data_IF_164438783942
#
_entry.id   IF_164438783942
#
_cell.length_a   1.000
_cell.length_b   1.000
_cell.length_c   1.000
_cell.angle_alpha   90.00
_cell.angle_beta   90.00
_cell.angle_gamma   90.00
#
_symmetry.space_group_name_H-M   'P 1'
#
loop_
_entity.id
_entity.type
_entity.pdbx_description
1 polymer ?
#
# COMPACT_ATOMS: atom_id res chain seq x y z
N UNK A 1 -7.50 -21.45 -3.89
CA UNK A 1 -6.62 -21.02 -4.80
C UNK A 1 -5.48 -22.69 -4.77
N UNK A 2 -6.12 -23.18 -5.91
CA UNK A 2 -4.67 -23.95 -6.59
C UNK A 2 -3.25 -23.17 -6.29
N UNK A 3 -2.45 -23.07 -5.55
CA UNK A 3 -0.86 -22.64 -5.75
C UNK A 3 -0.76 -22.84 -7.21
N UNK A 4 0.34 -22.46 -7.91
CA UNK A 4 0.98 -22.84 -8.74
C UNK A 4 1.66 -23.99 -8.72
N UNK A 5 1.98 -24.81 -9.74
CA UNK A 5 2.90 -26.05 -9.70
C UNK A 5 4.57 -25.45 -9.33
N UNK A 6 5.12 -26.60 -8.78
CA UNK A 6 6.51 -26.72 -8.45
C UNK A 6 7.19 -26.49 -10.28
N UNK A 7 7.98 -25.59 -10.63
CA UNK A 7 8.72 -25.21 -12.40
C UNK A 7 7.85 -24.68 -12.60
N UNK A 8 6.16 -24.18 -12.45
CA UNK A 8 5.08 -23.80 -13.11
C UNK A 8 6.17 -22.41 -13.70
N UNK A 9 5.15 -21.42 -14.68
CA UNK A 9 5.54 -20.23 -15.40
C UNK A 9 4.95 -19.44 -14.64
N UNK A 10 5.96 -18.85 -13.68
CA UNK A 10 5.92 -17.40 -13.11
C UNK A 10 4.99 -16.29 -13.59
N UNK A 11 5.45 -15.68 -15.53
CA UNK A 11 4.91 -14.99 -16.01
C UNK A 11 3.50 -15.11 -15.71
N UNK A 12 2.46 -16.35 -16.36
CA UNK A 12 1.35 -17.16 -16.38
C UNK A 12 0.54 -17.00 -14.92
N UNK A 13 1.65 -17.68 -13.75
CA UNK A 13 0.94 -17.33 -12.48
C UNK A 13 0.35 -16.13 -12.21
N UNK A 14 1.54 -15.00 -12.36
CA UNK A 14 1.10 -13.56 -11.83
C UNK A 14 0.49 -13.06 -13.27
N UNK A 15 -0.45 -13.34 -14.03
CA UNK A 15 -1.84 -13.05 -15.11
C UNK A 15 -0.99 -11.75 -16.31
N UNK A 16 0.49 -12.38 -16.80
CA UNK A 16 1.30 -11.65 -17.36
C UNK A 16 1.65 -10.41 -16.86
N UNK A 17 1.80 -10.14 -15.39
CA UNK A 17 1.80 -8.81 -15.37
C UNK A 17 3.63 -8.74 -15.60
N UNK A 18 3.94 -7.38 -15.58
CA UNK A 18 5.27 -6.76 -15.17
C UNK A 18 6.01 -6.47 -13.72
N UNK A 19 5.59 -6.27 -13.54
CA UNK A 19 5.33 -5.81 -12.01
C UNK A 19 4.55 -6.44 -10.79
N UNK A 20 5.74 -7.04 -9.64
CA UNK A 20 5.02 -7.26 -8.52
C UNK A 20 5.33 -6.77 -7.06
N UNK A 21 4.00 -6.15 -6.32
CA UNK A 21 4.55 -5.48 -4.79
C UNK A 21 3.16 -5.20 -4.01
N UNK A 22 3.19 -4.88 -3.38
CA UNK A 22 2.12 -4.65 -2.15
C UNK A 22 1.72 -3.01 -2.36
N UNK A 23 -0.01 -3.05 -2.03
CA UNK A 23 -0.29 -1.65 -2.15
C UNK A 23 0.07 -0.82 -1.24
N UNK A 24 0.71 -0.88 0.03
CA UNK A 24 1.65 0.09 0.63
C UNK A 24 2.73 0.46 -0.35
N UNK A 25 3.87 -0.05 -0.63
CA UNK A 25 4.59 0.40 -1.53
C UNK A 25 4.34 0.76 -2.39
N UNK A 26 3.01 0.89 -3.48
CA UNK A 26 2.08 1.62 -4.75
C UNK A 26 2.31 3.29 -3.40
N UNK A 27 1.06 3.12 -2.61
CA UNK A 27 0.80 4.33 -1.93
C UNK A 27 2.16 5.20 -1.58
N UNK A 28 2.88 4.57 -0.58
CA UNK A 28 3.78 5.09 -0.70
C UNK A 28 4.98 6.12 -1.41
N UNK A 29 5.17 5.12 -2.82
CA UNK A 29 5.95 6.15 -3.83
C UNK A 29 4.93 7.04 -4.30
N UNK A 30 3.36 7.11 -4.56
CA UNK A 30 3.09 7.91 -5.29
C UNK A 30 2.99 9.23 -4.77
N UNK A 31 2.53 8.96 -2.79
CA UNK A 31 2.40 9.99 -2.24
C UNK A 31 3.91 10.81 -2.03
N UNK A 32 5.34 10.39 -2.97
CA UNK A 32 6.20 11.07 -2.81
C UNK A 32 6.07 12.35 -3.76
N UNK A 33 4.82 12.64 -4.74
CA UNK A 33 4.97 13.85 -5.41
C UNK A 33 4.70 14.47 -4.43
N UNK A 34 3.75 14.74 -3.55
CA UNK A 34 3.72 15.90 -2.86
C UNK A 34 3.67 15.62 -1.13
N UNK A 35 4.39 14.93 -0.87
CA UNK A 35 4.83 14.64 0.66
C UNK A 35 6.87 14.04 0.79
N UNK A 36 7.28 15.04 -0.29
CA UNK A 36 9.15 15.03 -0.19
C UNK A 36 9.40 14.71 1.05
N UNK A 37 8.78 15.22 2.14
CA UNK A 37 9.35 14.92 3.51
C UNK A 37 9.52 13.50 3.95
N UNK A 38 8.57 12.50 3.90
CA UNK A 38 8.70 11.55 4.25
C UNK A 38 9.71 10.38 3.11
N UNK A 39 10.91 10.07 3.60
CA UNK A 39 12.02 9.24 2.98
C UNK A 39 11.29 8.19 2.39
N UNK A 40 12.07 7.94 1.70
CA UNK A 40 10.77 6.37 0.80
C UNK A 40 12.61 5.86 0.31
N UNK A 41 12.23 4.45 0.29
CA UNK A 41 13.58 3.13 -0.06
C UNK A 41 12.63 1.93 -0.57
N UNK A 42 12.76 1.46 -1.66
CA UNK A 42 12.08 -0.01 -1.78
C UNK A 42 13.13 -0.62 -2.83
N UNK A 43 13.69 -1.88 -3.05
CA UNK A 43 14.61 -2.76 -3.50
C UNK A 43 13.50 -3.11 -4.54
N UNK A 44 14.38 -3.50 -5.86
CA UNK A 44 13.51 -3.99 -7.42
C UNK A 44 14.60 -4.67 -7.71
N UNK A 45 14.26 -5.85 -8.17
CA UNK A 45 15.06 -7.33 -9.01
C UNK A 45 14.40 -7.97 -9.75
N UNK A 46 15.20 -8.60 -11.26
CA UNK A 46 14.28 -8.84 -11.93
C UNK A 46 13.93 -10.08 -11.79
N UNK A 47 13.08 -11.13 -12.04
CA UNK A 47 13.47 -12.70 -11.65
C UNK A 47 12.46 -13.46 -12.76
N UNK A 48 12.61 -14.37 -13.56
CA UNK A 48 12.00 -15.28 -14.52
C UNK A 48 11.30 -14.02 -14.91
N UNK A 49 12.03 -13.04 -15.36
CA UNK A 49 11.45 -11.75 -16.43
C UNK A 49 10.86 -11.00 -15.89
N UNK A 50 10.35 -11.52 -14.57
CA UNK A 50 8.89 -10.34 -13.75
C UNK A 50 9.77 -9.52 -12.67
N UNK A 51 9.81 -8.15 -12.89
CA UNK A 51 10.58 -7.41 -11.92
C UNK A 51 9.64 -7.07 -10.43
N UNK A 52 10.16 -7.49 -9.38
CA UNK A 52 9.55 -7.71 -7.96
C UNK A 52 10.16 -6.25 -7.05
N UNK A 53 9.17 -6.01 -6.46
CA UNK A 53 9.56 -4.32 -5.65
C UNK A 53 9.21 -4.72 -4.17
N UNK A 54 9.79 -4.22 -3.70
CA UNK A 54 10.09 -4.70 -2.24
C UNK A 54 10.56 -2.79 -1.32
N UNK A 55 9.76 -2.55 -0.41
CA UNK A 55 9.55 -1.49 0.36
C UNK A 55 10.38 -1.85 1.57
N UNK A 56 11.53 -1.11 1.50
CA UNK A 56 12.47 -0.74 2.91
C UNK A 56 12.30 -0.10 3.97
N UNK A 57 11.92 -0.41 5.25
CA UNK A 57 11.65 0.94 6.20
C UNK A 57 13.35 1.68 6.59
N UNK A 58 12.80 3.02 6.37
CA UNK A 58 14.77 3.64 6.27
C UNK A 58 14.82 3.93 8.06
N UNK A 59 16.67 3.76 8.13
CA UNK A 59 17.09 3.63 9.95
C UNK A 59 15.86 5.11 10.60
N UNK A 60 15.68 6.08 9.91
CA UNK A 60 14.75 7.05 10.89
C UNK A 60 13.45 6.66 10.77
N UNK A 61 12.67 5.77 10.06
CA UNK A 61 11.48 5.24 10.48
C UNK A 61 11.27 4.44 11.73
N UNK A 62 12.63 3.57 11.80
CA UNK A 62 13.29 2.38 12.65
C UNK A 62 13.15 2.84 13.91
N UNK A 63 13.83 3.98 14.08
CA UNK A 63 13.74 5.22 15.28
C UNK A 63 12.63 5.53 16.07
N UNK A 64 11.57 6.07 15.01
CA UNK A 64 10.68 6.87 15.07
C UNK A 64 9.69 5.65 16.16
N UNK A 65 9.82 4.02 14.91
CA UNK A 65 9.19 3.54 15.93
C UNK A 65 9.44 2.69 17.08
N UNK A 66 11.12 2.84 17.01
CA UNK A 66 11.11 2.53 18.14
C UNK A 66 11.08 3.73 19.55
N UNK A 67 10.91 5.22 19.26
CA UNK A 67 11.14 5.79 20.12
C UNK A 67 9.13 6.56 20.63
N UNK A 68 8.45 5.52 19.88
CA UNK A 68 6.80 5.96 19.60
C UNK A 68 6.69 5.82 21.39
N UNK A 69 5.59 7.19 21.47
CA UNK A 69 5.11 7.53 22.76
C UNK A 69 3.65 6.45 23.03
N UNK A 70 3.46 6.56 23.98
CA UNK A 70 2.43 5.72 24.66
C UNK A 70 1.00 6.10 23.88
N UNK A 71 0.83 7.37 23.82
CA UNK A 71 -0.26 7.89 23.25
C UNK A 71 -0.06 7.47 21.48
N UNK A 72 1.29 7.93 21.02
CA UNK A 72 0.94 6.93 19.28
C UNK A 72 0.52 5.61 19.34
N UNK A 73 1.03 5.13 19.99
CA UNK A 73 0.76 3.18 20.28
C UNK A 73 -0.57 3.63 20.41
N UNK A 74 -1.54 3.91 21.46
CA UNK A 74 -2.69 4.17 21.62
C UNK A 74 -3.56 4.52 20.15
N UNK A 75 -3.20 5.00 19.76
CA UNK A 75 -3.83 6.04 18.58
C UNK A 75 -3.31 4.88 17.40
N UNK A 76 -2.72 3.66 17.10
CA UNK A 76 -2.38 2.40 16.39
C UNK A 76 -3.32 1.64 16.76
N UNK A 77 -3.35 1.20 18.23
CA UNK A 77 -4.22 0.59 18.95
C UNK A 77 -6.27 1.09 18.40
N UNK A 78 -6.56 1.93 18.34
CA UNK A 78 -7.55 2.83 17.85
C UNK A 78 -8.12 2.85 16.88
N UNK A 79 -6.92 2.33 15.77
CA UNK A 79 -7.68 2.38 14.31
C UNK A 79 -8.03 0.66 14.58
N UNK A 80 -7.22 -0.34 14.79
CA UNK A 80 -8.14 -1.61 14.76
C UNK A 80 -8.86 -1.83 16.15
N UNK A 81 -9.36 -1.59 16.83
CA UNK A 81 -10.33 -1.49 18.02
C UNK A 81 -11.51 -0.84 17.09
N UNK A 82 -11.51 0.22 16.02
CA UNK A 82 -12.58 0.79 15.21
C UNK A 82 -12.59 -0.32 14.14
N UNK A 83 -12.05 -1.20 13.53
CA UNK A 83 -12.32 -1.94 12.79
C UNK A 83 -13.24 -3.04 13.37
N UNK A 84 -12.68 -3.78 15.20
CA UNK A 84 -13.54 -4.45 15.45
C UNK A 84 -14.78 -4.13 15.88
N UNK A 85 -14.85 -2.59 16.40
CA UNK A 85 -16.41 -2.20 16.28
C UNK A 85 -17.40 -2.01 14.86
N UNK A 86 -16.60 -1.79 13.64
CA UNK A 86 -17.13 -1.50 12.72
C UNK A 86 -17.19 -3.02 11.68
N UNK A 87 -16.68 -4.05 12.25
CA UNK A 87 -16.86 -5.50 11.06
C UNK A 87 -17.62 -6.80 11.72
N UNK A 88 -18.00 -7.78 11.31
CA UNK A 88 -18.39 -8.66 12.07
C UNK A 88 -18.18 -10.06 10.86
N UNK A 89 -17.54 -11.06 11.69
CA UNK A 89 -17.34 -12.43 10.57
C UNK A 89 -18.77 -13.29 9.61
N UNK A 90 -20.10 -12.22 9.95
CA UNK A 90 -20.97 -13.07 9.15
C UNK A 90 -21.94 -12.18 8.60
N UNK A 91 -22.84 -12.00 7.35
CA UNK A 91 -23.43 -10.61 7.32
C UNK A 91 -24.21 -10.68 8.45
N UNK A 92 -24.90 -9.40 8.65
CA UNK A 92 -25.88 -8.44 9.40
C UNK A 92 -25.51 -9.44 10.92
N UNK A 93 -24.69 -9.45 11.22
CA UNK A 93 -24.41 -10.35 12.76
C UNK A 93 -23.82 -8.89 13.56
N UNK A 94 -23.85 -8.10 14.62
CA UNK A 94 -23.48 -7.75 15.18
C UNK A 94 -21.74 -7.68 15.80
N UNK A 95 -21.23 -6.98 15.57
CA UNK A 95 -19.51 -6.87 15.86
C UNK A 95 -19.41 -7.70 17.30
N UNK A 96 -18.22 -8.50 17.57
CA UNK A 96 -17.80 -8.68 18.73
C UNK A 96 -16.74 -7.82 19.57
N UNK A 97 -16.87 -6.83 20.29
CA UNK A 97 -16.01 -5.80 20.75
C UNK A 97 -15.53 -6.24 21.88
N UNK A 98 -15.83 -7.17 22.84
CA UNK A 98 -15.17 -7.78 24.10
C UNK A 98 -13.73 -8.38 23.94
N UNK A 99 -13.77 -9.07 22.24
CA UNK A 99 -12.05 -9.75 22.71
C UNK A 99 -11.12 -9.22 22.48
N UNK A 100 -10.24 -9.12 22.72
CA UNK A 100 -8.82 -8.87 22.55
C UNK A 100 -9.06 -8.48 20.95
N UNK A 101 -7.77 -7.60 20.69
CA UNK A 101 -7.57 -6.89 19.24
C UNK A 101 -6.67 -8.19 18.97
N UNK A 102 -6.62 -8.38 17.53
CA UNK A 102 -5.14 -9.21 16.72
C UNK A 102 -5.34 -8.56 15.99
N UNK A 103 -4.03 -8.43 15.51
CA UNK A 103 -3.52 -8.32 14.14
C UNK A 103 -3.28 -9.26 13.17
N UNK A 104 -3.48 -10.62 13.86
CA UNK A 104 -2.77 -11.98 12.93
C UNK A 104 -3.66 -12.69 12.17
N UNK A 105 -4.87 -11.84 11.94
CA UNK A 105 -6.08 -12.31 10.91
C UNK A 105 -6.08 -11.17 10.00
N UNK A 106 -5.73 -11.65 8.25
CA UNK A 106 -5.41 -10.46 7.96
C UNK A 106 -6.27 -11.00 6.25
N UNK A 107 -7.04 -10.21 5.61
CA UNK A 107 -7.53 -10.68 4.20
C UNK A 107 -7.19 -9.43 3.30
N UNK A 108 -6.64 -10.40 2.31
CA UNK A 108 -6.01 -10.11 1.00
C UNK A 108 -6.50 -10.38 -0.10
N UNK A 109 -6.59 -9.00 -0.90
CA UNK A 109 -7.17 -9.59 -2.40
C UNK A 109 -5.90 -8.78 -3.58
N UNK A 110 -5.98 -9.70 -4.42
CA UNK A 110 -4.60 -9.20 -5.71
C UNK A 110 -5.68 -8.92 -6.86
N UNK A 111 -5.15 -7.44 -7.53
CA UNK A 111 -5.73 -6.61 -8.13
C UNK A 111 -4.88 -6.76 -9.29
N UNK A 112 -5.12 -6.85 -10.12
CA UNK A 112 -4.35 -6.42 -11.57
C UNK A 112 -4.47 -4.80 -12.24
N UNK A 113 -3.94 -3.85 -11.97
CA UNK A 113 -3.33 -2.81 -12.37
C UNK A 113 -2.80 -2.80 -14.05
N UNK A 114 -3.23 -1.63 -15.21
CA UNK A 114 -2.25 -1.61 -16.36
C UNK A 114 -2.28 -0.25 -16.43
N UNK A 115 -1.37 0.22 -16.41
CA UNK A 115 -1.15 2.03 -17.01
C UNK A 115 -1.10 2.14 -18.13
N UNK A 116 -2.38 2.91 -18.85
CA UNK A 116 -2.79 3.31 -19.83
C UNK A 116 -1.54 3.66 -20.77
N UNK A 117 -0.13 4.38 -20.42
CA UNK A 117 0.26 5.11 -21.39
C UNK A 117 1.48 4.36 -22.09
N UNK A 118 1.97 3.37 -20.52
CA UNK A 118 3.79 2.65 -21.06
C UNK A 118 2.41 1.26 -21.32
N UNK A 119 1.36 1.05 -20.70
CA UNK A 119 1.32 -0.65 -20.95
C UNK A 119 1.50 -1.39 -20.06
N UNK A 120 2.11 -1.06 -18.54
CA UNK A 120 3.01 -1.54 -17.90
C UNK A 120 1.71 -2.07 -16.93
N UNK A 121 1.59 -3.21 -16.26
CA UNK A 121 0.55 -4.31 -15.41
C UNK A 121 1.37 -4.32 -14.51
N UNK A 122 0.51 -4.10 -13.63
CA UNK A 122 1.29 -4.35 -11.97
C UNK A 122 0.22 -5.44 -10.93
N UNK A 123 0.85 -6.48 -10.75
CA UNK A 123 -0.05 -7.46 -9.96
C UNK A 123 0.63 -6.93 -8.34
N UNK A 124 -0.60 -6.72 -7.99
CA UNK A 124 -0.38 -5.77 -6.45
C UNK A 124 -1.68 -6.44 -5.27
N UNK A 125 -0.86 -6.79 -4.59
CA UNK A 125 -1.71 -7.83 -2.93
C UNK A 125 -1.75 -6.38 -2.18
N UNK A 126 -3.25 -6.47 -2.04
CA UNK A 126 -3.85 -4.97 -1.01
C UNK A 126 -4.82 -5.41 -0.04
N UNK A 127 -4.49 -5.45 1.15
CA UNK A 127 -4.55 -5.59 2.50
C UNK A 127 -6.56 -4.97 2.50
N UNK A 128 -7.45 -5.57 3.29
CA UNK A 128 -8.74 -5.40 2.96
C UNK A 128 -9.44 -5.55 4.05
N UNK A 129 -10.42 -4.19 4.89
CA UNK A 129 -10.68 -4.25 5.98
C UNK A 129 -12.12 -4.55 6.30
N UNK A 130 -13.02 -4.65 5.00
CA UNK A 130 -14.27 -5.66 4.76
C UNK A 130 -15.12 -5.03 3.74
N UNK A 131 -15.80 -5.99 4.23
CA UNK A 131 -16.36 -5.77 2.57
C UNK A 131 -18.19 -5.55 3.12
N UNK A 132 -19.20 -4.23 2.10
CA UNK A 132 -20.32 -4.09 3.29
C UNK A 132 -21.87 -4.66 2.56
N UNK A 133 -22.76 -4.75 2.81
CA UNK A 133 -23.85 -5.63 2.50
C UNK A 133 -24.19 -5.78 1.10
N UNK A 134 -23.74 -5.12 0.20
CA UNK A 134 -23.45 -4.65 -1.35
C UNK A 134 -22.63 -5.65 -1.97
N UNK A 135 -21.53 -6.53 -1.42
CA UNK A 135 -20.51 -6.75 -1.52
C UNK A 135 -19.27 -5.86 -2.14
N UNK A 136 -19.25 -4.41 -1.75
CA UNK A 136 -18.27 -3.91 -1.82
C UNK A 136 -17.21 -3.38 -0.81
N UNK A 137 -15.86 -3.70 -1.49
CA UNK A 137 -14.85 -3.32 -0.55
C UNK A 137 -14.93 -1.63 0.33
N UNK A 138 -14.73 -2.04 1.46
CA UNK A 138 -14.98 -0.24 2.15
C UNK A 138 -13.60 -0.68 2.87
N UNK A 139 -12.60 0.78 3.05
CA UNK A 139 -11.57 0.67 4.00
C UNK A 139 -12.36 1.97 5.10
N UNK A 140 -11.66 1.46 6.58
CA UNK A 140 -12.19 1.94 7.99
C UNK A 140 -10.89 2.82 8.32
N UNK A 141 -10.99 3.83 8.57
CA UNK A 141 -10.22 4.88 9.18
C UNK A 141 -10.82 5.41 10.15
N UNK A 142 -10.00 6.01 11.11
CA UNK A 142 -10.36 7.29 12.08
C UNK A 142 -9.42 8.16 11.85
N UNK A 143 -10.23 9.71 12.49
CA UNK A 143 -9.68 10.88 12.39
C UNK A 143 -10.25 11.34 13.76
N UNK A 144 -9.45 12.72 13.80
CA UNK A 144 -9.58 13.33 15.38
C UNK A 144 -10.88 14.40 14.61
N UNK A 145 -11.92 14.39 15.37
CA UNK A 145 -12.89 15.30 15.71
C UNK A 145 -13.74 15.85 14.32
N UNK A 146 -13.12 16.38 13.14
CA UNK A 146 -13.66 15.88 12.11
C UNK A 146 -12.82 16.19 10.00
N UNK A 147 -13.29 16.04 9.61
CA UNK A 147 -12.86 16.00 7.90
C UNK A 147 -12.57 17.47 7.53
N UNK A 148 -11.43 18.42 8.37
CA UNK A 148 -11.20 19.50 8.38
C UNK A 148 -10.51 19.72 8.26
N UNK A 149 -9.88 21.58 7.61
CA UNK A 149 -8.62 22.04 7.82
C UNK A 149 -7.36 20.96 6.93
N UNK A 150 -6.01 20.87 7.97
CA UNK A 150 -5.47 19.92 6.63
C UNK A 150 -5.54 18.52 6.66
N UNK A 151 -7.02 17.63 6.58
CA UNK A 151 -7.18 16.45 6.49
C UNK A 151 -6.99 16.35 4.62
N UNK A 152 -8.13 17.31 4.44
CA UNK A 152 -7.72 17.21 2.84
C UNK A 152 -6.52 17.51 1.98
N UNK A 153 -6.07 18.44 2.86
CA UNK A 153 -4.30 18.43 1.74
C UNK A 153 -3.27 17.34 2.49
N UNK A 154 -3.23 16.46 3.56
CA UNK A 154 -2.27 15.77 3.71
C UNK A 154 -3.04 14.34 3.80
N UNK A 155 -4.21 13.92 4.37
CA UNK A 155 -4.58 12.97 4.97
C UNK A 155 -5.17 11.92 3.84
N UNK A 156 -6.34 12.85 3.29
CA UNK A 156 -7.19 12.75 2.12
C UNK A 156 -6.59 11.83 0.94
N UNK A 157 -5.51 12.15 0.60
CA UNK A 157 -4.77 11.54 -0.28
C UNK A 157 -4.09 10.55 0.03
N UNK A 158 -3.70 10.22 1.11
CA UNK A 158 -3.22 8.81 1.23
C UNK A 158 -4.45 8.02 1.60
N UNK A 159 -5.65 8.41 2.13
CA UNK A 159 -6.80 7.37 2.16
C UNK A 159 -7.06 7.12 0.70
N UNK A 160 -7.30 7.98 -0.51
CA UNK A 160 -7.65 7.76 -1.93
C UNK A 160 -6.43 7.08 -2.30
N UNK A 161 -5.23 7.19 -2.35
CA UNK A 161 -4.18 6.00 -2.70
C UNK A 161 -4.12 5.16 -2.34
N UNK A 162 -4.54 4.70 -1.20
CA UNK A 162 -4.82 3.16 -0.51
C UNK A 162 -6.19 2.57 -1.15
N UNK A 163 -7.12 3.52 -1.00
CA UNK A 163 -8.40 3.05 -1.77
C UNK A 163 -8.52 2.67 -2.88
N UNK A 164 -7.87 3.18 -3.49
CA UNK A 164 -7.64 3.33 -5.60
C UNK A 164 -7.08 2.34 -5.83
N UNK A 165 -6.21 1.65 -5.18
CA UNK A 165 -5.32 0.24 -5.53
C UNK A 165 -6.01 -0.74 -4.86
N UNK A 166 -6.49 -0.58 -4.24
CA UNK A 166 -7.21 -1.89 -3.65
C UNK A 166 -8.82 -1.99 -4.19
N UNK A 167 -9.35 -1.16 -4.66
CA UNK A 167 -10.50 -1.13 -5.22
C UNK A 167 -11.66 -1.21 -4.19
N UNK A 168 -11.74 -0.29 -3.69
CA UNK A 168 -12.28 0.02 -2.50
C UNK A 168 -13.19 1.15 -3.18
N UNK A 169 -14.65 0.83 -2.57
CA UNK A 169 -15.71 1.71 -3.06
C UNK A 169 -15.75 2.98 -2.19
N UNK A 170 -15.47 3.05 -1.14
CA UNK A 170 -15.65 3.90 -0.21
C UNK A 170 -14.70 4.11 1.26
N UNK A 171 -14.73 4.88 2.05
CA UNK A 171 -13.84 4.84 3.07
C UNK A 171 -15.20 5.16 4.46
N UNK A 172 -14.97 4.18 5.51
CA UNK A 172 -16.04 4.79 6.44
C UNK A 172 -14.97 4.93 7.19
N UNK A 173 -14.84 6.68 7.89
CA UNK A 173 -14.31 7.40 8.90
C UNK A 173 -14.80 7.67 10.63
N UNK A 174 -14.80 6.58 11.56
CA UNK A 174 -14.99 6.87 12.84
C UNK A 174 -14.28 8.37 13.29
N UNK A 175 -14.93 9.38 13.86
CA UNK A 175 -14.72 10.33 13.89
C UNK A 175 -14.44 10.30 15.40
N UNK A 176 -13.03 10.58 16.06
CA UNK A 176 -12.92 10.47 17.18
C UNK A 176 -12.17 11.55 17.93
N UNK A 177 -12.34 11.59 19.43
CA UNK A 177 -11.66 12.74 20.55
C UNK A 177 -10.60 12.41 20.62
N UNK A 178 -10.19 13.32 21.37
CA UNK A 178 -8.54 13.34 21.57
C UNK A 178 -8.46 11.77 22.80
N UNK A 179 -9.46 11.40 23.47
CA UNK A 179 -9.28 10.46 24.26
C UNK A 179 -9.18 8.99 23.94
N UNK A 180 -9.78 8.97 22.22
CA UNK A 180 -9.56 7.76 21.52
C UNK A 180 -11.21 7.40 21.12
N UNK A 181 -12.17 8.02 21.86
CA UNK A 181 -13.40 7.84 21.70
C UNK A 181 -14.01 8.18 20.34
N UNK A 182 -14.88 7.44 19.95
CA UNK A 182 -15.43 7.35 18.16
C UNK A 182 -16.84 8.39 18.46
N UNK A 183 -17.34 8.98 18.27
CA UNK A 183 -18.61 9.69 18.49
C UNK A 183 -19.52 9.64 17.03
N UNK A 184 -19.37 9.33 16.23
CA UNK A 184 -19.58 9.93 14.96
C UNK A 184 -18.67 8.97 13.31
N UNK A 185 -19.44 8.24 12.43
CA UNK A 185 -18.86 7.75 11.49
C UNK A 185 -19.44 8.24 10.40
N UNK A 186 -18.69 8.27 9.30
CA UNK A 186 -19.23 9.34 7.79
C UNK A 186 -18.32 8.29 6.85
N UNK A 187 -19.32 8.42 6.13
CA UNK A 187 -18.62 7.20 4.83
C UNK A 187 -19.05 8.24 3.85
N UNK A 188 -17.59 7.54 3.17
CA UNK A 188 -16.71 8.81 2.05
C UNK A 188 -17.34 8.12 1.01
N UNK A 189 -17.58 8.38 -0.25
CA UNK A 189 -17.50 7.40 -1.51
C UNK A 189 -15.76 7.99 -2.01
N UNK A 190 -15.33 7.03 -2.57
CA UNK A 190 -13.53 7.28 -2.92
C UNK A 190 -13.60 8.58 -3.57
N UNK A 191 -14.67 8.58 -5.25
CA UNK A 191 -14.64 10.36 -6.03
C UNK A 191 -14.83 11.19 -5.43
N UNK A 192 -15.10 11.41 -3.93
CA UNK A 192 -15.09 12.78 -3.19
C UNK A 192 -14.09 12.97 -2.56
N UNK A 193 -12.94 12.47 -2.29
CA UNK A 193 -11.63 12.11 -2.02
C UNK A 193 -10.91 13.39 -2.85
N UNK A 194 -10.73 12.92 -4.08
CA UNK A 194 -10.21 13.81 -4.91
C UNK A 194 -10.76 15.09 -5.04
N UNK A 195 -12.46 15.00 -5.33
CA UNK A 195 -12.94 16.28 -5.59
C UNK A 195 -12.65 17.22 -4.04
N UNK A 196 -12.82 16.88 -3.37
CA UNK A 196 -12.33 18.21 -2.26
C UNK A 196 -10.89 17.76 -1.89
N UNK A 197 -9.98 17.02 -2.07
CA UNK A 197 -8.55 16.88 -2.11
C UNK A 197 -8.02 18.75 -2.06
N UNK A 198 -6.97 19.09 -1.44
CA UNK A 198 -6.27 20.40 -1.89
C UNK A 198 -4.93 20.08 -1.60
N UNK A 199 -4.82 20.81 -2.85
CA UNK A 199 -2.89 21.19 -3.17
C UNK A 199 -2.54 19.23 -3.55
N UNK A 200 -3.40 18.90 -4.29
CA UNK A 200 -2.81 17.33 -4.99
C UNK A 200 -3.44 17.02 -5.95
N UNK A 201 -2.97 16.18 -7.13
CA UNK A 201 -4.07 15.60 -8.08
C UNK A 201 -3.89 14.04 -8.53
N UNK A 202 -4.76 13.53 -8.07
CA UNK A 202 -5.25 12.27 -8.09
C UNK A 202 -4.65 11.32 -9.62
N UNK A 203 -5.27 12.43 -10.68
CA UNK A 203 -4.13 12.08 -12.10
C UNK A 203 -2.48 12.00 -12.28
N UNK A 204 -2.21 13.37 -11.29
CA UNK A 204 -0.45 13.61 -11.75
C UNK A 204 0.23 12.52 -10.16
N UNK A 205 -0.92 12.20 -9.47
CA UNK A 205 -0.35 11.27 -8.85
C UNK A 205 -0.23 9.60 -9.42
N UNK A 206 -0.99 9.59 -10.29
CA UNK A 206 -1.10 8.06 -11.18
C UNK A 206 0.00 8.39 -12.53
N UNK A 207 0.00 9.08 -12.69
CA UNK A 207 1.21 9.91 -13.65
C UNK A 207 2.68 9.61 -13.39
N UNK A 208 2.83 10.80 -12.22
CA UNK A 208 4.20 10.20 -11.67
C UNK A 208 4.96 8.28 -10.95
N UNK A 209 3.90 7.85 -10.79
CA UNK A 209 3.30 6.43 -10.46
C UNK A 209 4.09 5.43 -11.48
N UNK A 210 3.41 5.92 -12.69
CA UNK A 210 3.39 5.48 -13.85
C UNK A 210 4.96 5.51 -14.47
N UNK A 211 5.53 7.37 -14.60
CA UNK A 211 6.86 7.17 -14.93
C UNK A 211 8.14 6.61 -14.34
N UNK A 212 7.78 6.54 -12.92
CA UNK A 212 8.65 6.02 -12.04
C UNK A 212 8.60 4.56 -12.10
N UNK A 213 7.57 3.90 -12.36
CA UNK A 213 7.55 2.43 -12.38
C UNK A 213 8.08 2.04 -13.46
N UNK A 214 7.76 2.61 -14.85
CA UNK A 214 8.67 2.14 -16.01
C UNK A 214 10.01 2.50 -16.21
N UNK A 215 10.72 3.87 -15.42
CA UNK A 215 11.89 3.83 -15.57
C UNK A 215 12.34 2.71 -14.70
N UNK A 216 12.23 2.27 -13.44
CA UNK A 216 12.43 0.99 -12.89
C UNK A 216 12.29 -0.13 -13.50
N UNK A 217 11.21 -0.16 -14.16
CA UNK A 217 11.25 -1.75 -14.88
C UNK A 217 11.99 -1.46 -16.28
N UNK A 218 12.30 -0.34 -16.92
CA UNK A 218 13.60 -0.33 -17.81
C UNK A 218 15.00 -0.84 -17.66
N UNK A 219 15.53 -0.16 -16.52
CA UNK A 219 16.31 -0.22 -15.31
C UNK A 219 16.38 -1.76 -15.13
N UNK A 220 15.97 -2.59 -14.53
CA UNK A 220 16.03 -3.40 -13.84
C UNK A 220 15.84 -4.55 -15.45
N UNK A 221 14.65 -4.29 -16.13
CA UNK A 221 14.85 -5.35 -17.17
C UNK A 221 16.04 -5.44 -18.47
N UNK A 222 17.06 -4.14 -18.17
CA UNK A 222 18.05 -4.37 -18.99
C UNK A 222 19.10 -4.85 -18.40
N UNK A 223 19.48 -5.20 -17.38
CA UNK A 223 20.02 -6.23 -16.60
C UNK A 223 20.25 -7.66 -16.89
N UNK A 224 21.35 -7.97 -17.02
CA UNK A 224 21.97 -9.52 -17.60
C UNK A 224 21.41 -10.37 -16.41
N UNK A 225 22.14 -9.94 -14.94
CA UNK A 225 21.91 -10.96 -14.03
C UNK A 225 21.03 -10.80 -13.40
N UNK A 226 20.26 -11.89 -13.47
CA UNK A 226 19.03 -12.10 -12.56
C UNK A 226 19.37 -11.97 -11.36
N UNK A 227 18.34 -11.28 -10.09
CA UNK A 227 18.16 -11.14 -9.01
C UNK A 227 19.53 -10.28 -8.46
N UNK A 228 19.94 -9.61 -9.59
CA UNK A 228 20.47 -7.96 -9.21
C UNK A 228 19.34 -7.25 -8.81
N UNK A 229 20.11 -6.17 -7.68
CA UNK A 229 19.18 -5.67 -6.71
C UNK A 229 19.50 -4.33 -6.75
N UNK A 230 18.76 -3.61 -7.38
CA UNK A 230 18.48 -2.13 -7.57
C UNK A 230 17.51 -1.54 -6.44
N UNK A 231 18.37 -0.15 -6.13
CA UNK A 231 17.66 0.63 -4.57
C UNK A 231 17.08 1.86 -5.20
N UNK A 232 15.60 2.34 -5.12
CA UNK A 232 15.09 3.17 -5.80
C UNK A 232 14.55 3.70 -4.42
N UNK A 233 15.22 5.11 -4.20
CA UNK A 233 15.36 6.21 -2.97
C UNK A 233 14.97 7.24 -3.19
N UNK A 234 14.23 8.24 -2.93
CA UNK A 234 14.13 9.98 -2.51
C UNK A 234 14.49 9.82 -0.62
N UNK A 235 15.88 10.92 -1.58
CA UNK A 235 15.84 11.52 -0.42
C UNK A 235 15.23 12.81 0.36
N UNK A 236 14.87 13.19 2.16
CA UNK A 236 13.65 14.19 2.01
C UNK A 236 14.23 15.50 1.20
N UNK A 237 13.41 16.01 0.86
CA UNK A 237 13.59 17.38 -0.01
C UNK A 237 14.29 17.35 -1.06
N UNK A 238 14.86 16.57 -1.55
CA UNK A 238 15.24 16.18 -3.40
C UNK A 238 14.16 16.04 -4.09
N UNK A 239 14.22 17.02 -5.07
CA UNK A 239 13.24 16.76 -6.21
C UNK A 239 13.11 15.38 -6.98
N UNK A 240 14.37 14.58 -7.12
CA UNK A 240 14.52 13.39 -7.59
C UNK A 240 14.73 12.51 -6.92
N UNK A 241 14.15 11.25 -7.64
CA UNK A 241 14.42 9.79 -7.46
C UNK A 241 15.68 9.53 -8.28
N UNK A 242 16.37 8.55 -7.32
CA UNK A 242 17.46 7.81 -7.41
C UNK A 242 16.73 6.13 -8.10
N UNK A 243 17.87 5.23 -8.70
CA UNK A 243 18.07 4.30 -8.82
C UNK A 243 19.12 3.79 -9.07
N UNK A 244 19.83 3.26 -8.18
CA UNK A 244 20.98 2.84 -7.33
C UNK A 244 20.99 0.99 -7.80
N UNK A 245 22.11 0.96 -8.56
CA UNK A 245 22.35 -0.86 -9.03
C UNK A 245 23.23 -1.02 -8.07
N UNK A 246 23.17 -2.80 -7.76
CA UNK A 246 23.93 -3.31 -6.71
C UNK A 246 24.35 -3.48 -5.60
N UNK A 247 22.90 -3.82 -4.89
CA UNK A 247 22.74 -3.33 -3.39
C UNK A 247 22.23 -4.39 -2.87
N UNK A 248 23.12 -5.78 -2.78
CA UNK A 248 23.15 -7.12 -2.56
C UNK A 248 21.97 -7.38 -1.02
N UNK A 249 23.01 -6.38 0.08
CA UNK A 249 22.18 -6.11 0.94
C UNK A 249 20.42 -6.20 1.35
N UNK A 250 19.90 -5.53 0.25
CA UNK A 250 18.22 -5.48 -0.16
C UNK A 250 17.57 -6.76 -0.69
N UNK A 251 18.73 -7.69 -0.26
CA UNK A 251 17.97 -8.66 -1.02
C UNK A 251 16.73 -9.67 -0.37
N UNK A 252 15.40 -9.83 -0.98
CA UNK A 252 14.09 -9.84 -0.39
C UNK A 252 13.49 -10.57 -0.74
N UNK A 253 13.54 -11.79 -1.87
CA UNK A 253 13.33 -12.76 -2.11
C UNK A 253 13.72 -13.96 -1.65
N UNK A 254 12.91 -14.92 -1.54
CA UNK A 254 13.41 -16.16 -0.50
C UNK A 254 13.75 -17.15 -1.06
N UNK A 255 14.62 -17.99 -0.67
CA UNK A 255 15.04 -19.07 -1.43
C UNK A 255 14.36 -19.84 -1.99
N UNK A 256 13.20 -20.36 -0.80
CA UNK A 256 11.74 -21.08 -1.09
C UNK A 256 11.49 -20.85 -2.02
N UNK A 257 11.18 -19.33 -2.62
CA UNK A 257 10.31 -18.68 -3.50
C UNK A 257 11.03 -19.03 -4.88
N UNK A 258 12.58 -18.61 -4.99
CA UNK A 258 13.98 -18.69 -5.76
C UNK A 258 13.39 -20.37 -6.02
N UNK A 259 13.27 -21.46 -5.22
CA UNK A 259 13.65 -23.09 -5.69
C UNK A 259 12.17 -23.50 -5.89
N UNK A 260 10.98 -22.69 -5.97
CA UNK A 260 9.32 -23.32 -6.25
C UNK A 260 9.67 -22.48 -7.52
N UNK A 261 10.08 -21.69 -8.46
CA UNK A 261 9.90 -21.61 -9.92
C UNK A 261 11.37 -22.19 -10.39
N UNK A 262 12.22 -22.51 -9.95
CA UNK A 262 13.40 -23.17 -10.26
C UNK A 262 12.97 -24.84 -11.14
N UNK A 263 13.70 -24.89 -12.16
CA UNK A 263 13.22 -26.05 -13.41
C UNK A 263 12.96 -26.95 -12.63
#
# INVERSE_FOLDING_TARGET
MSQAPRGGNLQKTIHDCHLVSWRGTMTRLASQLYESNEPFKMAACKYKGVVFLCEFRTPQKLERIKNMSVKEKLMTYWGHKFEQYMTSSRRKEKPRTDAPVSQMEEFTVVNKMTFCSTGLRLYIGCEMDGVDLEGKYVELKTQRESLSGGFWRFKAMKWWLQSYFGGVSSVVAGLRSDSGVVHTTQKLPLQELPKRGQGWSDAALIKFLEAVLSAVHEAVMSEVDENCIFLVERNPNSETISIERDCPQYRFLSEEFLSWFAD
#
